data_IF_769049330540
#
_entry.id   IF_769049330540
#
_cell.length_a   1.000
_cell.length_b   1.000
_cell.length_c   1.000
_cell.angle_alpha   90.00
_cell.angle_beta   90.00
_cell.angle_gamma   90.00
#
_symmetry.space_group_name_H-M   'P 1'
#
loop_
_entity.id
_entity.type
_entity.pdbx_description
1 polymer ?
#
# COMPACT_ATOMS: atom_id res chain seq x y z
N UNK A 1 -9.12 -3.94 4.07
CA UNK A 1 -10.22 -4.09 5.45
C UNK A 1 -8.80 -3.91 6.55
N UNK A 2 -7.95 -4.07 6.77
CA UNK A 2 -7.36 -3.75 8.24
C UNK A 2 -6.91 -2.56 8.37
N UNK A 3 -6.72 -1.82 7.39
CA UNK A 3 -6.90 -0.68 7.59
C UNK A 3 -7.92 0.03 8.13
N UNK A 4 -9.31 -0.11 7.85
CA UNK A 4 -10.08 0.37 7.90
C UNK A 4 -10.90 -0.09 9.49
N UNK A 5 -10.49 -0.82 9.69
CA UNK A 5 -10.42 -1.50 11.40
C UNK A 5 -9.54 -0.77 11.92
N UNK A 6 -8.85 -0.24 11.63
CA UNK A 6 -7.51 0.52 12.72
C UNK A 6 -7.64 2.19 12.54
N UNK A 7 -8.73 2.56 11.77
CA UNK A 7 -9.11 4.26 11.16
C UNK A 7 -9.94 4.31 12.50
N UNK A 8 -11.12 3.43 13.15
CA UNK A 8 -11.65 4.44 14.36
C UNK A 8 -10.69 4.69 15.82
N UNK A 9 -9.21 3.87 16.02
CA UNK A 9 -8.55 4.01 16.79
C UNK A 9 -7.72 5.37 16.51
N UNK A 10 -7.79 6.06 15.24
CA UNK A 10 -6.81 7.21 15.17
C UNK A 10 -7.54 8.84 15.08
N UNK A 11 -9.02 8.13 15.29
CA UNK A 11 -9.78 9.60 15.18
C UNK A 11 -11.12 9.38 15.48
N UNK A 12 -11.87 9.86 16.63
CA UNK A 12 -13.52 9.71 16.34
C UNK A 12 -14.40 10.53 15.50
N UNK A 13 -13.93 10.90 14.25
CA UNK A 13 -14.35 11.05 13.41
C UNK A 13 -14.92 9.71 12.46
N UNK A 14 -14.45 8.84 12.54
CA UNK A 14 -14.72 7.74 12.58
C UNK A 14 -15.21 6.53 13.31
N UNK A 15 -15.22 6.66 14.80
CA UNK A 15 -16.76 6.38 15.71
C UNK A 15 -18.20 6.90 15.23
N UNK A 16 -18.35 6.77 14.50
CA UNK A 16 -19.79 6.57 14.30
C UNK A 16 -20.31 5.31 13.02
N UNK A 17 -21.75 5.33 13.56
CA UNK A 17 -22.99 4.39 12.84
C UNK A 17 -22.78 4.52 11.49
N UNK A 18 -22.74 5.73 10.76
CA UNK A 18 -22.43 5.25 9.44
C UNK A 18 -21.03 4.66 8.74
N UNK A 19 -20.18 5.20 9.52
CA UNK A 19 -18.76 3.95 9.48
C UNK A 19 -19.00 2.72 9.55
N UNK A 20 -19.86 2.52 10.50
CA UNK A 20 -19.33 1.01 11.10
C UNK A 20 -20.53 0.55 9.94
N UNK A 21 -21.74 0.75 9.47
CA UNK A 21 -22.36 0.48 8.37
C UNK A 21 -21.62 0.24 7.11
N UNK A 22 -21.52 1.51 6.74
CA UNK A 22 -20.59 1.22 5.40
C UNK A 22 -19.42 -0.03 5.06
N UNK A 23 -18.65 0.05 6.52
CA UNK A 23 -17.87 -0.93 6.86
C UNK A 23 -18.44 -2.40 6.34
N UNK A 24 -19.74 -2.39 7.24
CA UNK A 24 -20.05 -3.61 7.49
C UNK A 24 -20.84 -3.78 5.70
N UNK A 25 -21.35 -3.12 5.48
CA UNK A 25 -21.67 -3.32 3.40
C UNK A 25 -20.10 -3.52 2.67
N UNK A 26 -19.30 -2.80 2.90
CA UNK A 26 -18.00 -3.26 1.82
C UNK A 26 -17.55 -4.60 2.46
N UNK A 27 -17.62 -4.98 3.57
CA UNK A 27 -17.23 -6.57 4.38
C UNK A 27 -18.38 -7.36 3.32
N UNK A 28 -19.81 -7.34 3.37
CA UNK A 28 -20.62 -8.16 2.97
C UNK A 28 -20.63 -8.27 1.20
N UNK A 29 -19.94 -7.16 1.00
CA UNK A 29 -19.92 -7.28 -0.20
C UNK A 29 -18.46 -8.01 -1.12
N UNK A 30 -17.25 -7.67 -0.39
CA UNK A 30 -16.33 -8.11 -0.26
C UNK A 30 -16.28 -9.85 -0.34
N UNK A 31 -17.33 -10.10 0.77
CA UNK A 31 -17.23 -11.64 1.19
C UNK A 31 -18.01 -12.34 -0.28
N UNK A 32 -19.39 -11.41 -0.72
CA UNK A 32 -20.28 -11.98 -1.96
C UNK A 32 -18.93 -11.83 -3.36
N UNK A 33 -17.95 -11.13 -3.00
CA UNK A 33 -17.38 -11.30 -4.67
C UNK A 33 -16.10 -12.17 -4.41
N UNK A 34 -15.84 -12.44 -3.12
CA UNK A 34 -14.83 -13.03 -2.92
C UNK A 34 -14.94 -14.66 -2.94
N UNK A 35 -16.08 -15.51 -2.65
CA UNK A 35 -16.58 -16.43 -2.11
C UNK A 35 -16.75 -17.33 -3.29
N UNK A 36 -17.87 -16.87 -4.74
CA UNK A 36 -17.66 -17.80 -5.65
C UNK A 36 -16.95 -18.40 -6.09
N UNK A 37 -15.45 -18.05 -6.23
CA UNK A 37 -14.70 -18.56 -7.16
C UNK A 37 -13.78 -19.67 -5.98
N UNK A 38 -13.48 -19.84 -4.35
CA UNK A 38 -13.21 -20.90 -3.87
C UNK A 38 -14.34 -21.58 -3.37
N UNK A 39 -15.19 -21.61 -3.47
CA UNK A 39 -16.54 -22.57 -3.49
C UNK A 39 -16.83 -23.61 -5.16
N UNK A 40 -16.17 -23.00 -6.19
CA UNK A 40 -16.15 -23.34 -7.34
C UNK A 40 -15.06 -24.37 -7.26
N UNK A 41 -13.77 -23.47 -6.86
CA UNK A 41 -12.87 -24.77 -7.43
C UNK A 41 -12.91 -25.63 -5.82
N UNK A 42 -13.65 -25.64 -4.67
CA UNK A 42 -13.91 -26.69 -3.66
C UNK A 42 -15.40 -27.57 -4.44
N UNK A 43 -15.63 -27.63 -5.04
CA UNK A 43 -16.71 -28.21 -6.16
C UNK A 43 -16.46 -29.28 -7.26
N UNK A 44 -15.09 -28.19 -7.76
CA UNK A 44 -14.76 -28.89 -9.09
C UNK A 44 -13.35 -29.60 -8.85
N UNK A 45 -12.98 -29.30 -7.65
CA UNK A 45 -11.97 -30.10 -7.53
C UNK A 45 -11.23 -30.10 -5.75
N UNK A 46 -11.74 -31.03 -4.80
CA UNK A 46 -11.15 -30.67 -3.25
C UNK A 46 -9.86 -31.11 -3.04
N UNK A 47 -9.01 -31.27 -3.78
CA UNK A 47 -7.83 -31.84 -3.90
C UNK A 47 -6.79 -30.53 -4.07
N UNK A 48 -7.59 -30.20 -5.43
CA UNK A 48 -6.58 -28.48 -5.18
C UNK A 48 -7.26 -26.99 -4.46
N UNK A 49 -8.42 -27.23 -4.06
CA UNK A 49 -8.87 -26.68 -2.47
C UNK A 49 -8.44 -26.71 -1.72
N UNK A 50 -7.86 -28.04 -1.56
CA UNK A 50 -7.09 -27.90 0.10
C UNK A 50 -5.83 -27.71 -0.49
N UNK A 51 -4.98 -27.92 -1.04
CA UNK A 51 -3.41 -27.03 -1.57
C UNK A 51 -3.88 -26.04 -1.79
N UNK A 52 -4.41 -25.23 -2.42
CA UNK A 52 -4.55 -23.95 -2.52
C UNK A 52 -4.90 -23.04 -0.99
N UNK A 53 -5.44 -23.67 -0.30
CA UNK A 53 -6.20 -23.44 1.43
C UNK A 53 -5.08 -23.48 2.16
N UNK A 54 -3.93 -24.85 2.09
CA UNK A 54 -2.56 -24.89 2.28
C UNK A 54 -1.92 -23.77 2.18
N UNK A 55 -1.52 -23.24 1.12
CA UNK A 55 -0.43 -22.76 0.75
C UNK A 55 -1.42 -21.19 0.92
N UNK A 56 -2.26 -20.83 1.20
CA UNK A 56 -2.65 -19.30 1.38
C UNK A 56 -3.14 -19.36 2.67
N UNK A 57 -3.14 -20.54 3.87
CA UNK A 57 -4.16 -20.26 5.31
C UNK A 57 -2.85 -19.57 6.67
N UNK A 58 -3.56 -18.71 6.92
CA UNK A 58 -2.89 -18.48 8.39
C UNK A 58 -1.70 -18.98 9.04
N UNK A 59 -1.88 -20.68 9.13
CA UNK A 59 -0.88 -21.38 9.65
C UNK A 59 0.25 -21.24 9.04
N UNK A 60 0.56 -21.29 7.81
CA UNK A 60 1.57 -21.27 6.91
C UNK A 60 2.39 -19.81 7.45
N UNK A 61 1.74 -18.60 7.08
CA UNK A 61 2.17 -17.47 7.51
C UNK A 61 2.76 -17.71 9.17
N UNK A 62 1.77 -18.11 9.96
CA UNK A 62 2.48 -18.43 11.17
C UNK A 62 3.63 -19.81 11.39
N UNK A 63 3.85 -20.12 10.41
CA UNK A 63 5.36 -21.00 10.20
C UNK A 63 6.20 -20.14 9.71
N UNK A 64 6.16 -19.69 8.98
CA UNK A 64 6.90 -18.43 8.10
C UNK A 64 7.31 -17.57 9.36
N UNK A 65 6.64 -16.80 10.05
CA UNK A 65 7.09 -15.70 10.98
C UNK A 65 7.87 -16.37 12.13
N UNK A 66 7.70 -18.05 12.72
CA UNK A 66 8.25 -18.49 13.49
C UNK A 66 10.14 -18.97 13.00
N UNK A 67 10.11 -19.18 11.40
CA UNK A 67 11.05 -19.65 11.10
C UNK A 67 12.55 -18.82 10.74
N UNK A 68 11.91 -17.73 11.12
CA UNK A 68 13.52 -16.73 12.01
C UNK A 68 13.89 -15.96 10.45
N UNK A 69 13.67 -16.26 9.32
CA UNK A 69 13.95 -15.74 7.85
C UNK A 69 13.65 -14.53 7.68
N UNK A 70 12.64 -14.11 8.17
CA UNK A 70 11.97 -12.73 7.64
C UNK A 70 13.68 -11.26 7.60
N UNK A 71 13.87 -10.77 6.69
CA UNK A 71 14.41 -10.28 6.61
C UNK A 71 14.13 -8.64 6.49
N UNK A 72 14.11 -7.95 7.83
CA UNK A 72 12.95 -6.87 8.30
C UNK A 72 13.79 -5.50 7.47
N UNK A 73 15.07 -5.64 7.20
CA UNK A 73 15.77 -4.17 6.75
C UNK A 73 15.77 -4.78 5.27
N UNK A 74 15.70 -5.44 4.62
CA UNK A 74 15.43 -5.57 2.84
C UNK A 74 14.34 -4.55 2.25
N UNK A 75 13.29 -4.14 3.07
CA UNK A 75 12.63 -3.48 2.29
C UNK A 75 12.59 -1.83 2.94
N UNK A 76 13.13 -2.11 4.09
CA UNK A 76 13.66 -0.16 5.16
C UNK A 76 14.68 0.23 3.63
N UNK A 77 16.05 -0.76 3.46
CA UNK A 77 16.69 -0.60 2.73
C UNK A 77 16.29 0.09 1.09
N UNK A 78 15.26 -0.76 1.11
CA UNK A 78 15.18 -1.07 -0.86
C UNK A 78 14.00 0.17 -1.06
N UNK A 79 12.87 0.86 0.20
CA UNK A 79 11.87 1.47 0.11
C UNK A 79 12.47 3.03 -0.52
N UNK A 80 13.74 3.33 -0.26
CA UNK A 80 14.33 4.81 -0.89
C UNK A 80 14.30 4.61 -2.79
N UNK A 81 14.70 3.63 -2.93
CA UNK A 81 14.60 3.89 -4.31
C UNK A 81 13.46 2.86 -4.88
N UNK A 82 12.82 2.41 -4.35
CA UNK A 82 11.59 1.76 -4.84
C UNK A 82 10.19 2.77 -4.69
N UNK A 83 10.17 3.42 -3.53
CA UNK A 83 9.24 4.72 -3.53
C UNK A 83 9.48 6.11 -4.14
N UNK A 84 11.08 6.16 -5.00
CA UNK A 84 11.12 7.33 -5.59
C UNK A 84 9.92 7.52 -6.81
N UNK A 85 9.61 8.72 -6.71
CA UNK A 85 10.01 10.01 -6.19
C UNK A 85 8.71 10.24 -4.74
N UNK A 86 8.17 9.56 -3.97
CA UNK A 86 7.29 9.97 -3.04
C UNK A 86 7.69 9.92 -1.55
N UNK A 87 9.11 9.27 -1.22
CA UNK A 87 9.74 9.30 -0.31
C UNK A 87 10.30 11.10 0.25
N UNK A 88 10.60 11.74 -0.61
CA UNK A 88 11.17 12.92 -0.43
C UNK A 88 9.95 13.59 -0.19
N UNK A 89 9.35 13.67 -0.71
CA UNK A 89 7.52 14.14 -0.95
C UNK A 89 6.42 14.26 0.34
N UNK A 90 7.06 13.04 0.71
CA UNK A 90 5.92 12.91 2.44
C UNK A 90 6.84 13.45 3.39
N UNK A 91 8.44 13.07 3.36
CA UNK A 91 9.29 13.48 3.91
C UNK A 91 8.87 15.23 4.44
N UNK A 92 9.11 16.09 3.30
CA UNK A 92 8.57 17.29 3.15
C UNK A 92 7.10 17.79 3.52
N UNK A 93 5.85 16.48 3.24
CA UNK A 93 4.46 16.93 4.14
C UNK A 93 4.91 16.40 5.80
N UNK A 94 5.44 15.62 6.03
CA UNK A 94 5.63 15.35 7.80
C UNK A 94 6.42 16.57 7.88
N UNK A 95 7.58 16.85 7.35
CA UNK A 95 7.72 18.37 7.96
C UNK A 95 7.07 19.65 7.92
N UNK A 96 6.38 19.96 7.39
CA UNK A 96 5.42 20.58 6.97
C UNK A 96 3.81 20.74 8.03
N UNK A 97 3.51 19.68 7.95
CA UNK A 97 2.49 19.22 8.54
C UNK A 97 2.71 18.91 10.53
N UNK A 98 3.67 18.56 10.21
CA UNK A 98 4.43 18.01 11.94
C UNK A 98 4.33 19.72 12.95
N UNK A 99 5.01 20.49 12.15
CA UNK A 99 5.39 22.04 12.33
C UNK A 99 3.16 22.59 12.76
N UNK A 100 2.40 22.35 11.94
CA UNK A 100 0.77 22.51 12.22
C UNK A 100 0.81 23.54 11.04
N UNK A 101 1.25 23.23 9.95
CA UNK A 101 0.92 24.14 8.62
C UNK A 101 -0.46 23.22 8.19
N UNK A 102 -1.17 23.65 7.25
CA UNK A 102 -1.98 23.20 5.89
C UNK A 102 -3.24 22.15 6.76
N UNK A 103 -3.99 23.02 8.56
CA UNK A 103 -4.44 22.20 9.01
C UNK A 103 -3.76 20.57 10.20
N UNK A 104 -2.31 20.40 9.91
CA UNK A 104 -1.73 19.62 10.58
C UNK A 104 -1.84 17.95 10.09
N UNK A 105 -1.51 17.32 10.80
CA UNK A 105 -1.83 15.64 10.83
C UNK A 105 -3.04 14.92 10.42
N UNK A 106 -4.10 15.68 11.21
CA UNK A 106 -4.71 14.73 11.57
C UNK A 106 -6.51 14.71 10.65
N UNK A 107 -5.92 15.64 9.11
CA UNK A 107 -6.93 15.30 8.06
C UNK A 107 -7.18 13.67 7.34
N UNK A 108 -8.11 13.27 7.16
CA UNK A 108 -8.46 12.04 6.62
C UNK A 108 -7.96 11.89 5.13
N UNK A 109 -7.35 12.97 4.37
CA UNK A 109 -6.62 12.59 3.04
C UNK A 109 -5.39 12.16 3.24
N UNK A 110 -4.71 12.26 4.92
CA UNK A 110 -3.67 11.94 5.14
C UNK A 110 -3.43 10.62 6.34
N UNK A 111 -4.18 10.66 7.32
CA UNK A 111 -4.76 9.55 8.09
C UNK A 111 -4.89 8.35 7.28
N UNK A 112 -5.63 8.15 6.12
CA UNK A 112 -6.10 7.01 5.60
C UNK A 112 -5.08 6.14 4.75
N UNK A 113 -4.65 6.99 4.15
CA UNK A 113 -2.71 6.68 3.33
C UNK A 113 -1.76 6.06 4.23
N UNK A 114 -1.44 7.14 5.33
CA UNK A 114 -0.44 6.86 6.45
C UNK A 114 -0.76 5.52 6.67
N UNK A 115 -1.97 5.38 7.38
CA UNK A 115 -2.82 4.03 8.21
C UNK A 115 -2.57 3.29 7.14
N UNK A 116 -2.66 2.81 6.01
CA UNK A 116 -2.21 2.33 4.86
C UNK A 116 -1.10 1.70 4.64
N UNK A 117 -0.52 2.67 4.36
CA UNK A 117 0.97 2.61 4.57
C UNK A 117 1.70 1.92 5.63
N UNK A 118 1.60 2.40 6.87
CA UNK A 118 1.90 1.52 7.87
C UNK A 118 1.54 0.28 7.97
N UNK A 119 0.19 -0.35 7.71
CA UNK A 119 -0.43 -1.48 7.67
C UNK A 119 0.29 -2.55 6.69
N UNK A 120 0.38 -2.05 5.73
CA UNK A 120 1.37 -2.74 4.33
C UNK A 120 2.29 -2.84 4.73
N UNK A 121 3.25 -1.60 5.04
CA UNK A 121 4.48 -2.26 5.72
C UNK A 121 4.72 -2.80 6.56
N UNK A 122 3.70 -2.89 7.79
CA UNK A 122 3.96 -3.92 8.84
C UNK A 122 4.13 -5.06 8.24
N UNK A 123 3.16 -5.97 7.65
CA UNK A 123 3.03 -7.06 6.55
C UNK A 123 3.76 -7.54 5.96
N UNK A 124 4.33 -6.89 5.17
CA UNK A 124 5.82 -6.91 4.23
C UNK A 124 7.17 -7.30 5.59
N UNK A 125 6.77 -6.20 6.70
CA UNK A 125 8.06 -6.45 7.58
C UNK A 125 7.66 -8.01 8.69
N UNK A 126 6.75 -9.04 8.41
CA UNK A 126 6.33 -9.83 8.58
C UNK A 126 6.48 -10.73 8.42
N UNK A 127 6.66 -10.64 6.46
CA UNK A 127 6.50 -11.60 5.36
C UNK A 127 8.10 -12.48 5.58
N UNK A 128 8.77 -13.85 5.82
CA UNK A 128 9.97 -14.30 5.50
C UNK A 128 10.06 -14.71 4.32
N UNK A 129 9.76 -14.14 2.93
CA UNK A 129 10.32 -13.64 1.92
C UNK A 129 9.99 -12.47 1.45
N UNK A 130 11.27 -11.78 1.34
CA UNK A 130 11.57 -10.40 0.74
C UNK A 130 11.56 -10.16 -0.48
N UNK A 131 10.16 -10.03 -1.47
CA UNK A 131 10.38 -9.90 -2.79
C UNK A 131 9.91 -8.34 -2.83
N UNK A 132 10.89 -7.75 -3.78
CA UNK A 132 10.02 -6.43 -4.20
C UNK A 132 8.73 -6.14 -4.65
N UNK A 133 8.25 -7.33 -5.70
CA UNK A 133 6.75 -7.40 -6.08
C UNK A 133 5.82 -6.87 -5.26
N UNK A 134 6.12 -7.65 -4.08
CA UNK A 134 5.05 -7.61 -2.75
C UNK A 134 5.09 -6.47 -2.29
N UNK A 135 5.58 -5.54 -2.78
CA UNK A 135 5.77 -4.20 -1.65
C UNK A 135 4.83 -3.09 -2.96
N UNK A 136 4.75 -3.40 -4.27
CA UNK A 136 3.94 -2.76 -4.82
C UNK A 136 2.30 -1.98 -4.57
N UNK A 137 1.58 -2.95 -3.85
CA UNK A 137 0.48 -2.34 -2.50
C UNK A 137 1.05 -0.69 -2.29
N UNK A 138 1.65 -1.16 -1.74
CA UNK A 138 2.60 0.01 -0.85
C UNK A 138 2.37 1.69 -1.37
N UNK A 139 2.87 1.29 -3.10
CA UNK A 139 3.22 2.46 -3.94
C UNK A 139 1.99 3.34 -3.96
N UNK A 140 1.04 2.85 -3.51
CA UNK A 140 -0.69 3.55 -4.08
C UNK A 140 -0.90 4.34 -3.01
N UNK A 141 -0.50 3.79 -1.60
CA UNK A 141 -1.05 5.05 -0.62
C UNK A 141 0.23 5.61 -0.19
N UNK A 142 1.89 5.32 -0.75
CA UNK A 142 2.37 6.55 -0.63
C UNK A 142 2.61 7.78 -1.63
N UNK A 143 2.29 7.33 -3.13
CA UNK A 143 1.47 8.32 -3.93
C UNK A 143 0.57 9.15 -3.90
N UNK A 144 -0.07 8.63 -3.04
CA UNK A 144 -1.58 9.35 -2.53
C UNK A 144 -1.12 10.60 -1.22
N UNK A 145 0.08 10.49 -0.47
CA UNK A 145 0.36 10.83 0.86
C UNK A 145 1.50 12.10 0.11
N UNK A 146 2.09 11.90 -1.01
CA UNK A 146 3.22 12.51 -1.73
C UNK A 146 2.30 13.74 -2.45
N UNK A 147 1.39 13.06 -3.39
CA UNK A 147 0.56 14.47 -3.93
C UNK A 147 0.07 15.67 -3.34
N UNK A 148 -0.39 14.70 -1.96
CA UNK A 148 -1.31 16.10 -1.15
C UNK A 148 -0.26 17.12 -0.61
N UNK A 149 0.78 17.35 -0.79
CA UNK A 149 1.75 18.70 -0.64
C UNK A 149 2.32 19.20 -1.68
N UNK A 150 1.93 18.92 -2.93
CA UNK A 150 2.81 19.00 -4.42
C UNK A 150 2.83 20.44 -4.66
N UNK A 151 1.61 20.82 -4.36
CA UNK A 151 1.30 22.52 -4.66
C UNK A 151 1.77 23.21 -3.75
N UNK A 152 2.60 23.06 -2.56
CA UNK A 152 3.21 23.74 -1.70
C UNK A 152 4.61 23.68 -1.58
N UNK A 153 5.00 22.98 -3.48
CA UNK A 153 6.67 22.90 -3.28
C UNK A 153 6.96 24.52 -4.29
N UNK A 154 8.02 24.83 -3.70
CA UNK A 154 8.76 25.80 -4.46
C UNK A 154 9.24 25.56 -5.86
N UNK A 155 8.25 26.33 -6.98
CA UNK A 155 8.42 26.31 -8.30
C UNK A 155 9.83 25.75 -8.87
N UNK A 156 10.94 25.85 -8.10
CA UNK A 156 12.20 24.48 -8.80
C UNK A 156 12.03 23.40 -8.72
N UNK A 157 11.20 22.69 -7.24
CA UNK A 157 11.08 21.52 -6.97
C UNK A 157 9.69 20.72 -7.47
N UNK A 158 8.90 21.76 -8.01
CA UNK A 158 7.81 21.41 -9.09
C UNK A 158 8.73 20.81 -10.61
N UNK A 159 9.20 22.17 -11.21
CA UNK A 159 9.89 21.57 -12.39
C UNK A 159 11.09 20.48 -12.00
N UNK A 160 11.53 20.12 -11.23
CA UNK A 160 12.56 19.03 -11.24
C UNK A 160 11.65 17.60 -11.20
N UNK A 161 10.66 17.56 -10.74
CA UNK A 161 9.56 16.41 -10.30
C UNK A 161 9.05 16.41 -12.18
N UNK A 162 8.33 17.32 -12.33
CA UNK A 162 8.24 17.78 -13.87
C UNK A 162 8.96 17.03 -15.01
N UNK A 163 10.59 17.46 -14.49
CA UNK A 163 11.27 16.55 -16.06
C UNK A 163 11.36 15.23 -15.39
N UNK A 164 11.92 15.11 -14.08
CA UNK A 164 12.04 13.62 -13.36
C UNK A 164 10.45 12.76 -14.34
N UNK A 165 9.70 12.97 -13.86
CA UNK A 165 8.36 12.13 -14.65
C UNK A 165 8.22 12.10 -16.30
N UNK A 166 8.68 13.27 -17.16
CA UNK A 166 9.00 13.32 -18.90
C UNK A 166 10.39 12.19 -19.15
N UNK A 167 11.35 12.48 -18.40
CA UNK A 167 12.59 11.57 -18.36
C UNK A 167 11.96 10.25 -18.45
N UNK A 168 11.88 10.20 -16.96
CA UNK A 168 11.43 8.34 -16.45
C UNK A 168 10.40 7.98 -17.68
N UNK A 169 9.19 8.77 -17.86
CA UNK A 169 8.40 7.96 -18.24
C UNK A 169 8.44 7.67 -19.77
N UNK A 170 8.99 9.23 -20.52
CA UNK A 170 9.21 8.90 -21.99
C UNK A 170 10.27 7.66 -22.20
N UNK A 171 11.31 8.11 -21.46
CA UNK A 171 12.58 6.68 -21.58
C UNK A 171 12.00 5.43 -21.55
N UNK A 172 11.21 5.29 -20.55
CA UNK A 172 10.18 3.59 -20.71
C UNK A 172 9.59 3.63 -21.36
N UNK A 173 8.74 4.63 -22.40
CA UNK A 173 7.92 4.34 -23.25
C UNK A 173 8.74 3.92 -24.40
N UNK A 174 9.90 4.49 -24.80
CA UNK A 174 11.01 4.81 -25.76
C UNK A 174 11.25 3.49 -25.56
N UNK A 175 11.83 2.96 -24.61
CA UNK A 175 12.41 1.02 -24.32
C UNK A 175 11.24 0.28 -24.98
N UNK A 176 10.02 0.43 -23.98
CA UNK A 176 9.22 -0.42 -24.36
C UNK A 176 8.55 -0.38 -26.06
N UNK A 177 8.83 0.22 -26.52
CA UNK A 177 8.14 0.88 -27.83
C UNK A 177 9.30 -0.37 -28.78
N UNK A 178 10.31 0.33 -28.60
CA UNK A 178 11.65 -0.08 -29.45
C UNK A 178 11.66 -1.79 -28.77
N UNK A 179 11.51 -2.06 -28.25
CA UNK A 179 11.93 -3.44 -27.86
C UNK A 179 10.23 -4.54 -28.37
N UNK A 180 8.98 -3.47 -28.76
CA UNK A 180 8.22 -4.24 -29.59
C UNK A 180 8.32 -4.15 -31.01
N UNK A 181 9.00 -3.39 -31.33
CA UNK A 181 9.43 -3.29 -32.86
C UNK A 181 10.32 -4.36 -33.18
N UNK A 182 11.10 -4.78 -32.54
CA UNK A 182 11.89 -5.58 -33.16
C UNK A 182 11.32 -7.02 -32.54
#
# INVERSE_FOLDING_TARGET
LVTALILPACGSEWRNRAYAFTLAVAVVVAVLLALPWPLALHARDPALFAQWWASESLDQYRAMLGAGNSEPVYYLRNLAWFAWPSLPLILWLLWLRGRGFNGGMAEAGIVVPGVASLVILAGLLAMPEARLANALPLLVPLALLAGREVDSLKRGYSGALDWFGILTFGLLAGVMWGLWID
#
